data_IF_753750751851
#
_entry.id   IF_753750751851
#
_cell.length_a   1.000
_cell.length_b   1.000
_cell.length_c   1.000
_cell.angle_alpha   90.00
_cell.angle_beta   90.00
_cell.angle_gamma   90.00
#
_symmetry.space_group_name_H-M   'P 1'
#
loop_
_entity.id
_entity.type
_entity.pdbx_description
1 polymer ?
#
# COMPACT_ATOMS: atom_id res chain seq x y z
N UNK A 1 -15.62 -17.77 12.12
CA UNK A 1 -15.08 -16.68 11.28
C UNK A 1 -13.89 -15.84 12.59
N UNK A 2 -14.88 -15.26 13.36
CA UNK A 2 -13.39 -14.17 14.04
C UNK A 2 -13.23 -14.93 15.19
N UNK A 3 -12.93 -16.47 15.81
CA UNK A 3 -11.94 -16.79 16.40
C UNK A 3 -10.43 -16.63 15.56
N UNK A 4 -10.96 -17.05 14.02
CA UNK A 4 -9.54 -16.80 13.29
C UNK A 4 -9.18 -15.76 12.50
N UNK A 5 -9.55 -14.90 12.97
CA UNK A 5 -9.45 -13.30 12.74
C UNK A 5 -8.73 -12.41 13.81
N UNK A 6 -9.40 -13.02 14.91
CA UNK A 6 -8.56 -12.71 16.47
C UNK A 6 -7.12 -13.26 16.75
N UNK A 7 -6.82 -14.14 16.31
CA UNK A 7 -5.45 -15.52 16.26
C UNK A 7 -4.59 -14.69 14.79
N UNK A 8 -4.80 -14.08 14.07
CA UNK A 8 -4.42 -13.55 13.10
C UNK A 8 -4.31 -11.94 12.99
N UNK A 9 -4.52 -11.32 14.39
CA UNK A 9 -4.35 -10.31 14.65
C UNK A 9 -3.28 -10.29 15.98
N UNK A 10 -3.69 -11.22 16.72
CA UNK A 10 -2.46 -11.13 17.75
C UNK A 10 -1.04 -11.61 17.27
N UNK A 11 -1.15 -12.57 16.23
CA UNK A 11 0.01 -13.04 15.64
C UNK A 11 0.90 -12.15 14.94
N UNK A 12 0.21 -11.48 14.03
CA UNK A 12 0.56 -10.03 13.64
C UNK A 12 1.01 -8.69 14.35
N UNK A 13 0.37 -9.08 15.52
CA UNK A 13 0.87 -8.11 16.66
C UNK A 13 2.06 -8.43 17.22
N UNK A 14 2.16 -9.55 17.37
CA UNK A 14 3.61 -10.44 18.14
C UNK A 14 4.49 -10.55 17.28
N UNK A 15 4.24 -10.76 16.29
CA UNK A 15 5.40 -10.58 15.08
C UNK A 15 6.08 -8.61 14.58
N UNK A 16 5.31 -7.86 14.57
CA UNK A 16 5.26 -6.32 15.10
C UNK A 16 6.21 -5.86 16.16
N UNK A 17 5.53 -7.04 17.37
CA UNK A 17 6.47 -6.75 18.49
C UNK A 17 7.52 -7.17 18.92
N UNK A 18 7.93 -8.38 18.13
CA UNK A 18 8.96 -8.93 18.60
C UNK A 18 10.39 -8.37 17.40
N UNK A 19 9.84 -7.91 16.02
CA UNK A 19 10.54 -7.18 14.78
C UNK A 19 11.17 -5.92 15.63
N UNK A 20 10.01 -4.98 16.28
CA UNK A 20 10.51 -4.01 17.01
C UNK A 20 11.88 -4.31 17.92
N UNK A 21 11.79 -5.13 18.51
CA UNK A 21 12.72 -5.36 19.78
C UNK A 21 13.72 -5.62 19.02
N UNK A 22 13.81 -5.99 17.89
CA UNK A 22 15.28 -6.88 17.56
C UNK A 22 15.67 -5.24 16.51
N UNK A 23 15.19 -4.70 16.19
CA UNK A 23 15.65 -3.21 15.76
C UNK A 23 16.59 -2.40 16.63
N UNK A 24 15.42 -2.18 17.94
CA UNK A 24 16.13 -1.49 18.99
C UNK A 24 17.14 -2.29 20.13
N UNK A 25 17.42 -3.29 19.58
CA UNK A 25 19.02 -4.34 19.87
C UNK A 25 19.68 -3.83 19.00
N UNK A 26 19.94 -3.91 18.46
CA UNK A 26 20.81 -3.53 16.86
C UNK A 26 21.10 -2.03 16.58
N UNK A 27 20.48 -1.32 16.90
CA UNK A 27 20.43 0.11 17.34
C UNK A 27 21.09 0.63 18.74
N UNK A 28 20.75 -0.36 19.73
CA UNK A 28 21.78 0.09 20.74
C UNK A 28 23.19 -0.64 20.78
N UNK A 29 23.64 -1.66 20.29
CA UNK A 29 24.52 -2.48 19.92
C UNK A 29 25.89 -1.10 18.77
N UNK A 30 25.27 -0.78 18.08
CA UNK A 30 25.77 0.30 17.00
C UNK A 30 26.14 1.38 17.67
N UNK A 31 25.39 1.82 18.53
CA UNK A 31 25.26 3.03 19.61
C UNK A 31 26.73 2.84 20.22
N UNK A 32 26.43 1.67 20.98
CA UNK A 32 27.78 0.90 22.22
C UNK A 32 28.74 0.86 21.27
N UNK A 33 29.07 0.63 20.37
CA UNK A 33 30.37 0.53 19.50
C UNK A 33 30.44 1.98 18.76
N UNK A 34 29.99 2.81 18.46
CA UNK A 34 29.94 3.90 18.46
C UNK A 34 30.57 4.81 19.32
N UNK A 35 30.02 4.79 20.58
CA UNK A 35 30.64 5.40 22.09
C UNK A 35 32.21 4.81 22.06
N UNK A 36 32.61 2.91 22.05
CA UNK A 36 33.90 2.55 21.93
C UNK A 36 34.77 3.37 21.38
N UNK A 37 34.21 3.57 19.79
CA UNK A 37 35.24 4.29 18.98
C UNK A 37 35.52 5.66 19.13
N UNK A 38 34.77 6.19 19.75
CA UNK A 38 34.99 7.63 19.99
C UNK A 38 35.91 8.00 21.12
N UNK A 39 35.47 6.86 22.38
CA UNK A 39 36.28 6.85 23.46
C UNK A 39 37.95 5.78 23.01
N UNK A 40 38.22 5.55 22.03
CA UNK A 40 39.71 4.79 21.52
C UNK A 40 40.70 5.96 20.83
N UNK A 41 39.31 6.95 19.61
CA UNK A 41 40.26 8.08 19.27
C UNK A 41 40.50 9.29 19.84
N UNK A 42 39.86 9.19 21.18
CA UNK A 42 39.87 10.33 22.13
C UNK A 42 41.09 9.73 23.04
N UNK A 43 41.59 8.71 23.00
CA UNK A 43 42.83 8.51 23.70
C UNK A 43 44.14 8.33 23.13
N UNK A 44 44.49 8.15 21.51
CA UNK A 44 45.02 8.58 20.54
C UNK A 44 45.49 9.70 20.32
N UNK A 45 44.72 10.38 20.66
CA UNK A 45 44.44 12.22 20.46
C UNK A 45 45.79 12.60 21.36
N UNK A 46 45.43 12.03 22.96
CA UNK A 46 46.54 12.36 24.20
C UNK A 46 47.51 11.77 23.89
N UNK A 47 47.67 10.65 23.05
CA UNK A 47 49.29 10.14 22.82
C UNK A 47 50.51 10.90 21.81
N UNK A 48 49.35 11.66 20.80
CA UNK A 48 50.81 12.67 19.62
C UNK A 48 51.12 13.77 20.22
N UNK A 49 52.32 14.16 19.26
CA UNK A 49 53.10 15.33 19.94
C UNK A 49 52.31 16.41 19.05
N UNK A 50 52.11 15.71 17.60
CA UNK A 50 52.05 16.45 16.67
C UNK A 50 50.53 16.81 16.33
N UNK A 51 49.45 17.51 16.88
CA UNK A 51 48.21 18.25 17.29
C UNK A 51 47.15 17.81 15.25
N UNK A 52 48.04 18.57 14.63
CA UNK A 52 47.40 18.72 12.71
C UNK A 52 47.12 17.14 12.88
N UNK A 53 48.73 16.63 12.58
CA UNK A 53 48.48 15.17 12.03
C UNK A 53 47.55 14.16 12.95
N UNK A 54 47.43 14.20 14.22
CA UNK A 54 46.49 13.89 14.78
C UNK A 54 44.66 13.85 14.50
N UNK A 55 44.59 14.99 14.28
CA UNK A 55 43.34 15.58 14.19
C UNK A 55 42.90 15.27 12.44
N UNK A 56 43.92 14.84 11.55
CA UNK A 56 43.51 14.79 10.14
C UNK A 56 43.60 12.86 10.32
N UNK A 57 44.36 11.99 11.07
CA UNK A 57 44.30 10.76 11.15
C UNK A 57 43.00 10.42 12.16
N UNK A 58 42.49 10.59 12.76
CA UNK A 58 41.31 10.87 13.53
C UNK A 58 40.00 10.71 12.90
N UNK A 59 40.20 12.06 12.03
CA UNK A 59 38.66 12.70 11.19
C UNK A 59 38.53 11.27 9.99
N UNK A 60 39.99 10.76 9.14
CA UNK A 60 39.70 9.97 8.18
C UNK A 60 39.51 8.50 9.22
N UNK A 61 39.76 7.63 10.29
CA UNK A 61 39.47 6.83 10.82
C UNK A 61 37.89 6.93 11.17
N UNK A 62 37.66 7.95 11.37
CA UNK A 62 35.87 8.03 11.94
C UNK A 62 35.06 7.96 10.63
N UNK A 63 35.65 8.77 9.41
CA UNK A 63 34.91 8.77 8.20
C UNK A 63 34.94 6.78 7.41
N UNK A 64 36.15 6.38 7.60
CA UNK A 64 36.20 5.29 7.67
C UNK A 64 35.13 4.22 8.23
N UNK A 65 35.10 4.48 10.02
CA UNK A 65 34.03 3.53 10.04
C UNK A 65 32.63 3.67 10.24
N UNK A 66 32.37 4.96 9.79
CA UNK A 66 31.31 5.45 9.35
C UNK A 66 30.62 4.64 8.02
N UNK A 67 31.25 4.51 6.98
CA UNK A 67 30.89 3.69 5.84
C UNK A 67 31.24 2.36 6.01
N UNK A 68 31.89 1.61 7.16
CA UNK A 68 31.70 0.21 7.19
C UNK A 68 30.71 0.11 8.25
N UNK A 69 30.21 0.85 8.63
CA UNK A 69 28.78 0.99 9.47
C UNK A 69 27.68 1.07 8.31
N UNK A 70 27.76 2.16 7.77
CA UNK A 70 26.69 2.28 6.40
C UNK A 70 26.59 0.86 5.66
N UNK A 71 27.75 0.56 5.44
CA UNK A 71 27.57 -0.61 4.41
C UNK A 71 27.26 -2.17 5.12
N UNK A 72 27.62 -2.32 6.06
CA UNK A 72 27.08 -3.12 6.94
C UNK A 72 25.45 -3.38 7.21
N UNK A 73 25.20 -2.14 7.11
CA UNK A 73 23.29 -1.82 7.95
C UNK A 73 23.37 -1.71 5.95
N UNK A 74 23.61 -1.01 4.98
CA UNK A 74 22.83 -1.70 4.33
C UNK A 74 22.68 -2.70 3.74
N UNK A 75 23.68 -3.64 3.45
CA UNK A 75 23.84 -4.94 3.07
C UNK A 75 23.15 -6.22 3.63
N UNK A 76 22.81 -5.54 5.03
CA UNK A 76 22.08 -6.55 5.92
C UNK A 76 20.45 -6.22 5.52
N UNK A 77 20.07 -4.52 5.49
CA UNK A 77 18.84 -3.87 5.21
C UNK A 77 18.08 -5.25 3.71
N UNK A 78 19.29 -5.17 2.85
CA UNK A 78 18.98 -5.62 1.34
C UNK A 78 18.48 -6.93 1.55
N UNK A 79 19.48 -7.88 2.59
CA UNK A 79 19.20 -9.33 2.60
C UNK A 79 17.77 -9.31 3.17
N UNK A 80 17.52 -8.59 4.27
CA UNK A 80 16.34 -8.90 4.79
C UNK A 80 14.91 -8.69 4.60
N UNK A 81 15.09 -7.17 3.46
CA UNK A 81 14.32 -6.88 2.41
C UNK A 81 13.43 -8.23 1.69
N UNK A 82 14.60 -8.52 0.93
CA UNK A 82 14.79 -9.75 0.10
C UNK A 82 14.03 -11.00 0.61
N UNK A 83 14.42 -11.78 1.95
CA UNK A 83 13.62 -12.57 2.59
C UNK A 83 12.12 -12.10 2.89
N UNK A 84 12.00 -11.32 3.19
CA UNK A 84 10.61 -10.55 3.34
C UNK A 84 9.76 -11.02 1.83
N UNK A 85 10.59 -10.57 0.87
CA UNK A 85 9.99 -10.59 -0.27
C UNK A 85 9.39 -12.29 -0.62
N UNK A 86 10.90 -12.69 -0.59
CA UNK A 86 10.92 -14.39 -0.74
C UNK A 86 9.46 -14.73 -0.04
N UNK A 87 9.29 -14.51 1.31
CA UNK A 87 8.44 -15.39 2.34
C UNK A 87 6.53 -15.15 1.63
N UNK A 88 6.81 -13.86 1.26
CA UNK A 88 5.51 -12.95 0.67
C UNK A 88 5.34 -13.54 -0.67
N UNK A 89 6.19 -13.70 -1.66
CA UNK A 89 5.88 -14.41 -2.69
C UNK A 89 5.43 -16.41 -2.54
N UNK A 90 6.06 -16.72 -1.72
CA UNK A 90 6.14 -18.30 -1.63
C UNK A 90 4.47 -18.43 -1.00
N UNK A 91 4.01 -17.32 -0.03
CA UNK A 91 2.85 -17.24 0.63
C UNK A 91 2.11 -16.98 -0.65
N UNK A 92 1.91 -16.23 -1.12
CA UNK A 92 0.69 -15.95 -2.35
C UNK A 92 0.98 -17.19 -3.33
N UNK A 93 2.29 -17.73 -3.88
CA UNK A 93 2.45 -18.57 -4.66
C UNK A 93 1.58 -20.04 -4.10
N UNK A 94 1.56 -20.56 -3.22
CA UNK A 94 1.13 -21.51 -2.12
C UNK A 94 -0.66 -21.25 -2.04
N UNK A 95 -1.10 -20.13 -1.88
CA UNK A 95 -2.07 -19.68 -2.01
C UNK A 95 -2.79 -20.11 -3.54
N UNK A 96 -2.40 -19.24 -4.68
CA UNK A 96 -2.41 -19.43 -5.85
C UNK A 96 -2.58 -20.73 -6.10
N UNK A 97 -1.68 -22.10 -5.66
CA UNK A 97 -2.03 -23.37 -5.31
C UNK A 97 -2.42 -23.87 -4.50
N UNK A 98 -2.74 -23.40 -3.52
CA UNK A 98 -4.44 -24.25 -2.87
C UNK A 98 -5.30 -23.92 -3.75
N UNK A 99 -5.73 -22.70 -4.53
CA UNK A 99 -6.60 -22.42 -5.37
C UNK A 99 -7.04 -23.17 -6.34
N UNK A 100 -5.68 -23.53 -7.28
CA UNK A 100 -5.99 -24.47 -8.28
C UNK A 100 -6.42 -25.95 -7.88
N UNK A 101 -5.92 -26.13 -6.81
CA UNK A 101 -6.18 -27.31 -6.33
C UNK A 101 -7.56 -27.41 -5.96
N UNK A 102 -8.38 -26.38 -5.40
CA UNK A 102 -9.87 -26.50 -4.93
C UNK A 102 -10.49 -26.60 -6.01
N UNK A 103 -10.51 -25.54 -6.77
CA UNK A 103 -11.00 -25.61 -8.01
C UNK A 103 -10.71 -27.72 -8.71
N UNK A 104 -11.59 -28.04 -9.36
CA UNK A 104 -10.97 -29.65 -9.79
C UNK A 104 -10.45 -29.02 -11.32
N UNK A 105 -9.48 -27.82 -11.09
CA UNK A 105 -8.67 -27.33 -12.78
C UNK A 105 -7.81 -28.41 -12.93
N UNK A 106 -7.04 -29.29 -12.05
CA UNK A 106 -5.96 -30.12 -12.73
C UNK A 106 -7.00 -31.38 -13.67
N UNK A 107 -7.95 -32.01 -13.36
CA UNK A 107 -8.30 -32.44 -14.59
C UNK A 107 -9.36 -32.33 -14.95
N UNK A 108 -9.66 -30.90 -15.58
CA UNK A 108 -9.54 -30.02 -16.71
C UNK A 108 -8.63 -29.48 -17.00
N UNK A 109 -7.83 -29.17 -16.75
CA UNK A 109 -6.26 -28.63 -17.26
C UNK A 109 -5.85 -29.75 -17.76
N UNK A 110 -5.80 -30.84 -17.43
CA UNK A 110 -5.46 -32.19 -18.21
C UNK A 110 -6.44 -32.32 -19.13
N UNK A 111 -7.38 -32.16 -19.14
CA UNK A 111 -8.45 -33.31 -20.30
C UNK A 111 -8.35 -31.76 -21.44
N UNK A 112 -8.42 -30.52 -20.64
CA UNK A 112 -7.97 -29.45 -22.26
C UNK A 112 -6.37 -29.78 -22.70
N UNK A 113 -5.51 -30.28 -21.92
CA UNK A 113 -4.16 -30.44 -22.52
C UNK A 113 -3.97 -31.75 -23.74
N UNK A 114 -4.77 -32.60 -23.12
CA UNK A 114 -4.87 -33.80 -23.84
C UNK A 114 -5.57 -33.53 -24.95
N UNK A 115 -7.28 -32.90 -24.66
CA UNK A 115 -7.47 -32.65 -26.22
C UNK A 115 -6.70 -31.47 -27.17
N UNK A 116 -6.04 -30.38 -26.68
CA UNK A 116 -5.15 -29.76 -27.57
C UNK A 116 -4.21 -30.05 -27.88
N UNK A 117 -3.44 -31.45 -27.49
CA UNK A 117 -2.53 -32.42 -28.18
C UNK A 117 -2.88 -33.28 -29.42
N UNK A 118 -4.60 -33.54 -29.19
CA UNK A 118 -4.95 -34.75 -29.83
C UNK A 118 -5.37 -33.74 -31.27
N UNK A 119 -5.96 -32.04 -30.87
CA UNK A 119 -6.25 -31.42 -31.87
C UNK A 119 -5.41 -31.06 -32.74
N UNK A 120 -4.20 -31.15 -32.18
CA UNK A 120 -2.70 -30.53 -32.98
C UNK A 120 -2.30 -32.02 -33.65
N UNK A 121 -1.99 -32.77 -33.32
CA UNK A 121 -2.03 -33.92 -34.34
C UNK A 121 -2.77 -34.47 -35.06
N UNK A 122 -4.19 -33.63 -35.06
CA UNK A 122 -4.88 -34.91 -36.50
C UNK A 122 -4.95 -33.17 -37.39
N UNK A 123 -4.59 -32.14 -36.50
CA UNK A 123 -4.26 -30.93 -37.68
C UNK A 123 -3.38 -31.50 -38.58
N UNK A 124 -2.07 -31.72 -38.03
CA UNK A 124 -0.92 -31.95 -38.67
C UNK A 124 -1.26 -33.07 -39.55
N UNK A 125 -1.73 -34.43 -38.66
CA UNK A 125 -2.13 -35.57 -39.96
C UNK A 125 -3.16 -35.21 -41.12
N UNK A 126 -3.62 -34.46 -40.92
CA UNK A 126 -5.24 -33.21 -41.83
C UNK A 126 -3.89 -33.00 -43.00
N UNK A 127 -3.01 -31.52 -42.88
CA UNK A 127 -2.01 -31.35 -43.89
C UNK A 127 -0.84 -32.36 -44.12
N UNK A 128 -0.47 -33.10 -43.52
CA UNK A 128 0.11 -34.08 -43.96
C UNK A 128 -0.48 -34.81 -45.28
N UNK A 129 -1.84 -35.71 -45.21
CA UNK A 129 -2.73 -36.17 -46.10
C UNK A 129 -3.36 -35.40 -47.21
N UNK A 130 -3.25 -34.06 -47.32
CA UNK A 130 -3.48 -33.29 -48.26
C UNK A 130 -2.46 -32.47 -49.00
N UNK A 131 -1.14 -32.61 -48.09
CA UNK A 131 0.06 -32.51 -48.95
C UNK A 131 0.38 -33.79 -50.20
N UNK A 132 0.28 -34.58 -49.43
CA UNK A 132 0.57 -36.06 -50.17
C UNK A 132 0.02 -36.71 -51.01
N UNK A 133 -1.70 -36.31 -51.32
CA UNK A 133 -2.45 -36.11 -51.95
C UNK A 133 -2.26 -35.30 -53.54
N UNK A 134 -1.07 -34.00 -52.92
CA UNK A 134 -1.06 -32.89 -54.06
C UNK A 134 0.46 -33.23 -54.23
N UNK A 135 1.06 -34.02 -55.12
CA UNK A 135 2.04 -34.35 -55.45
C UNK A 135 2.09 -32.92 -56.46
N UNK A 136 2.68 -31.62 -56.46
CA UNK A 136 2.06 -30.66 -56.76
C UNK A 136 2.31 -30.22 -58.39
N UNK A 137 1.53 -29.65 -59.18
CA UNK A 137 2.12 -28.93 -59.93
C UNK A 137 1.98 -27.36 -59.48
N UNK A 138 2.50 -26.58 -59.78
CA UNK A 138 2.87 -25.11 -58.97
C UNK A 138 1.67 -24.48 -59.56
N UNK A 139 0.63 -24.43 -59.21
CA UNK A 139 -0.51 -23.01 -59.94
C UNK A 139 -0.57 -22.18 -58.22
N UNK A 140 -0.27 -20.54 -58.84
CA UNK A 140 -0.66 -19.84 -57.48
C UNK A 140 -1.82 -20.18 -56.63
N UNK A 141 -2.83 -20.74 -57.16
CA UNK A 141 -4.24 -20.21 -56.48
C UNK A 141 -4.08 -21.36 -55.37
N UNK A 142 -3.42 -23.18 -55.88
CA UNK A 142 -3.21 -23.90 -54.81
C UNK A 142 -2.55 -23.55 -53.88
N UNK A 143 -1.71 -22.87 -54.05
CA UNK A 143 -0.79 -21.99 -52.81
C UNK A 143 -1.62 -21.24 -52.11
N UNK A 144 -2.29 -20.26 -52.69
CA UNK A 144 -3.32 -19.37 -51.80
C UNK A 144 -4.23 -19.76 -51.10
N UNK A 145 -4.77 -21.01 -51.88
CA UNK A 145 -5.82 -21.72 -51.34
C UNK A 145 -5.16 -22.73 -49.90
N UNK A 146 -4.15 -22.98 -49.94
CA UNK A 146 -3.49 -23.41 -48.81
C UNK A 146 -2.69 -22.88 -48.08
N UNK A 147 -2.26 -21.71 -48.05
CA UNK A 147 -2.35 -20.63 -47.20
C UNK A 147 -3.41 -20.20 -46.15
N UNK A 148 -4.67 -19.69 -47.01
CA UNK A 148 -5.81 -19.54 -46.23
C UNK A 148 -6.01 -20.59 -45.01
N UNK A 149 -6.24 -21.75 -45.37
CA UNK A 149 -6.67 -23.12 -44.55
C UNK A 149 -5.59 -22.68 -43.25
N UNK A 150 -4.31 -22.64 -44.09
CA UNK A 150 -3.22 -22.58 -42.72
C UNK A 150 -3.52 -20.82 -41.72
N UNK A 151 -3.69 -20.24 -42.34
CA UNK A 151 -4.18 -18.76 -41.56
C UNK A 151 -5.55 -19.58 -40.83
N UNK A 152 -6.58 -20.13 -40.79
CA UNK A 152 -7.64 -20.49 -40.35
C UNK A 152 -7.03 -21.61 -39.00
N UNK A 153 -6.18 -22.63 -39.43
CA UNK A 153 -5.43 -23.17 -37.82
C UNK A 153 -4.60 -22.35 -37.27
N UNK A 154 -4.30 -21.28 -37.31
CA UNK A 154 -3.17 -20.87 -36.57
C UNK A 154 -4.09 -19.73 -35.95
N UNK A 155 -5.19 -19.31 -36.30
CA UNK A 155 -6.29 -18.53 -35.41
C UNK A 155 -7.07 -19.52 -34.73
N UNK A 156 -7.19 -20.83 -34.87
CA UNK A 156 -8.14 -21.54 -34.08
C UNK A 156 -6.74 -22.34 -32.79
N UNK A 157 -5.91 -22.35 -33.62
CA UNK A 157 -4.66 -22.19 -32.05
C UNK A 157 -4.43 -21.31 -31.48
N UNK A 158 -4.11 -20.39 -32.25
CA UNK A 158 -3.92 -18.98 -31.22
C UNK A 158 -5.18 -18.75 -30.26
N UNK A 159 -6.46 -19.25 -30.46
CA UNK A 159 -7.94 -19.08 -29.67
C UNK A 159 -7.64 -20.11 -28.79
N UNK A 160 -7.03 -21.36 -29.03
CA UNK A 160 -7.15 -22.07 -27.82
C UNK A 160 -6.06 -21.61 -26.71
N UNK A 161 -5.21 -21.30 -27.06
CA UNK A 161 -3.82 -20.54 -26.64
C UNK A 161 -4.85 -19.39 -25.22
N UNK A 162 -5.70 -18.78 -25.53
CA UNK A 162 -6.91 -17.57 -25.19
C UNK A 162 -7.62 -18.49 -23.92
N UNK A 163 -7.84 -20.11 -24.12
CA UNK A 163 -8.66 -20.83 -22.98
C UNK A 163 -8.47 -20.28 -21.60
N UNK A 164 -7.84 -20.85 -21.10
CA UNK A 164 -6.94 -20.85 -19.81
C UNK A 164 -6.76 -19.40 -19.03
N UNK A 165 -7.00 -19.38 -18.01
CA UNK A 165 -6.05 -18.62 -17.37
C UNK A 165 -5.04 -17.73 -16.92
N UNK A 166 -3.91 -18.96 -17.53
CA UNK A 166 -2.18 -19.01 -17.64
C UNK A 166 -1.84 -19.00 -19.05
N UNK A 167 -1.97 -17.93 -20.00
CA UNK A 167 -1.67 -17.96 -21.13
C UNK A 167 -0.30 -18.42 -22.07
N UNK A 168 0.31 -17.89 -20.59
CA UNK A 168 2.02 -18.45 -21.37
C UNK A 168 1.89 -20.15 -20.79
N UNK A 169 1.61 -20.77 -19.71
CA UNK A 169 1.69 -22.03 -19.69
C UNK A 169 0.90 -22.86 -20.97
N UNK A 170 -0.24 -22.58 -21.18
CA UNK A 170 -0.39 -22.98 -22.26
C UNK A 170 -0.35 -22.42 -23.48
N UNK A 171 0.63 -21.56 -23.64
CA UNK A 171 1.49 -21.42 -25.09
C UNK A 171 2.28 -22.28 -25.02
N UNK A 172 3.25 -22.48 -24.37
CA UNK A 172 4.48 -23.50 -23.73
C UNK A 172 4.08 -24.57 -24.07
N UNK A 173 2.77 -25.47 -23.74
CA UNK A 173 2.54 -26.55 -24.16
C UNK A 173 2.19 -27.13 -25.56
N UNK A 174 1.92 -26.04 -26.20
CA UNK A 174 1.25 -26.34 -27.70
C UNK A 174 2.55 -26.23 -28.58
N UNK A 175 3.61 -25.21 -28.15
CA UNK A 175 4.61 -24.78 -28.66
C UNK A 175 5.72 -26.12 -28.63
N UNK A 176 6.08 -26.86 -27.55
CA UNK A 176 6.76 -28.47 -27.26
C UNK A 176 5.82 -29.06 -27.70
N UNK A 177 4.48 -29.14 -28.10
CA UNK A 177 3.59 -30.12 -28.84
C UNK A 177 4.18 -29.99 -30.92
N UNK A 178 4.24 -29.15 -30.97
CA UNK A 178 4.98 -28.49 -32.65
C UNK A 178 6.44 -28.85 -32.44
N UNK A 179 7.04 -28.84 -31.68
CA UNK A 179 8.59 -28.92 -31.79
C UNK A 179 8.51 -29.93 -31.97
N UNK A 180 8.07 -30.85 -31.24
CA UNK A 180 8.18 -32.43 -31.03
C UNK A 180 7.91 -33.09 -32.57
N UNK A 181 6.41 -32.90 -32.85
CA UNK A 181 5.91 -33.26 -34.66
C UNK A 181 7.26 -32.45 -35.52
N UNK A 182 8.03 -31.20 -35.27
CA UNK A 182 8.82 -30.75 -36.19
C UNK A 182 9.92 -31.90 -36.05
N UNK A 183 10.33 -32.03 -35.02
CA UNK A 183 11.70 -32.71 -34.74
C UNK A 183 11.13 -34.64 -35.41
N UNK A 184 10.39 -34.96 -35.24
CA UNK A 184 9.91 -36.14 -36.06
C UNK A 184 9.54 -35.92 -37.35
N UNK A 185 9.14 -34.64 -37.90
CA UNK A 185 9.16 -34.93 -39.28
C UNK A 185 10.22 -34.51 -40.05
N UNK A 186 11.54 -33.88 -39.42
CA UNK A 186 12.95 -33.33 -39.55
C UNK A 186 13.78 -34.59 -40.55
N UNK A 187 13.29 -35.83 -39.80
CA UNK A 187 14.35 -36.86 -40.36
C UNK A 187 13.53 -37.30 -41.46
N UNK A 188 12.29 -37.83 -41.67
CA UNK A 188 11.77 -38.41 -42.39
C UNK A 188 10.97 -37.51 -44.22
N UNK A 189 10.48 -36.33 -43.56
CA UNK A 189 9.82 -35.37 -44.19
C UNK A 189 10.09 -34.31 -43.88
N UNK A 190 11.56 -33.26 -44.49
CA UNK A 190 12.65 -32.35 -44.42
C UNK A 190 11.65 -30.89 -44.72
N UNK A 191 10.58 -31.40 -45.81
CA UNK A 191 9.94 -29.74 -46.75
C UNK A 191 8.68 -29.88 -45.28
N UNK A 192 8.26 -30.87 -45.26
CA UNK A 192 7.20 -30.95 -44.03
C UNK A 192 7.41 -29.71 -42.62
N UNK A 193 8.76 -30.24 -42.35
CA UNK A 193 9.16 -30.05 -41.05
C UNK A 193 9.57 -28.46 -40.98
N UNK A 194 10.41 -27.69 -42.34
CA UNK A 194 10.55 -26.22 -42.45
C UNK A 194 9.30 -25.85 -42.86
N UNK A 195 8.12 -26.23 -43.19
CA UNK A 195 6.51 -25.87 -43.38
C UNK A 195 6.17 -25.51 -42.27
N UNK A 196 6.44 -26.42 -41.65
CA UNK A 196 6.03 -26.30 -40.31
C UNK A 196 6.60 -24.84 -39.32
N UNK A 197 8.13 -25.19 -39.36
CA UNK A 197 9.19 -24.14 -38.49
C UNK A 197 8.28 -22.90 -39.27
N UNK A 198 7.47 -22.41 -40.14
CA UNK A 198 6.97 -21.17 -41.29
C UNK A 198 5.48 -20.91 -40.28
N UNK A 199 4.65 -21.63 -40.22
CA UNK A 199 3.43 -21.80 -39.66
C UNK A 199 4.00 -21.18 -38.06
N UNK A 200 4.52 -22.13 -37.22
CA UNK A 200 5.08 -22.01 -35.96
C UNK A 200 5.67 -20.33 -35.65
N UNK A 201 6.20 -19.77 -36.71
CA UNK A 201 6.53 -18.39 -36.49
C UNK A 201 5.02 -17.52 -36.37
N UNK A 202 4.29 -17.60 -37.58
CA UNK A 202 3.26 -16.75 -37.63
C UNK A 202 2.50 -17.00 -36.27
N UNK A 203 2.39 -18.43 -35.77
CA UNK A 203 1.46 -18.44 -34.98
C UNK A 203 1.84 -17.51 -33.62
N UNK A 204 3.47 -17.69 -33.33
CA UNK A 204 3.63 -16.95 -31.86
C UNK A 204 3.35 -15.49 -32.15
N UNK A 205 3.28 -14.68 -33.79
CA UNK A 205 2.90 -13.42 -33.81
C UNK A 205 1.32 -13.32 -33.62
N UNK A 206 0.59 -14.60 -33.89
CA UNK A 206 -1.00 -14.17 -33.81
C UNK A 206 -1.27 -14.31 -31.93
N UNK A 207 -0.65 -15.38 -32.00
CA UNK A 207 -0.73 -15.47 -29.90
C UNK A 207 -0.55 -14.02 -28.90
N UNK A 208 0.83 -14.05 -29.53
CA UNK A 208 1.23 -12.38 -28.89
C UNK A 208 0.40 -11.22 -29.08
N UNK A 209 -0.46 -11.31 -30.28
CA UNK A 209 -1.17 -9.88 -30.51
C UNK A 209 -2.61 -10.21 -29.84
N UNK A 210 -2.81 -11.53 -29.78
CA UNK A 210 -4.23 -11.87 -29.22
C UNK A 210 -4.22 -11.71 -27.63
N UNK A 211 -3.06 -12.11 -26.83
CA UNK A 211 -2.80 -12.17 -25.47
C UNK A 211 -2.71 -10.40 -25.13
N UNK A 212 -1.99 -9.84 -26.04
CA UNK A 212 -1.48 -8.05 -25.81
C UNK A 212 -3.40 -7.11 -25.56
N UNK A 213 -4.23 -8.00 -26.66
CA UNK A 213 -5.69 -7.37 -27.27
C UNK A 213 -6.17 -7.53 -25.90
N UNK A 214 -5.93 -9.30 -25.32
CA UNK A 214 -6.74 -9.28 -24.36
C UNK A 214 -6.88 -8.56 -22.89
N UNK A 215 -5.10 -8.67 -22.34
CA UNK A 215 -4.54 -7.91 -21.29
C UNK A 215 -5.65 -6.49 -22.11
N UNK A 216 -5.63 -5.71 -23.17
CA UNK A 216 -5.43 -4.52 -22.99
C UNK A 216 -7.27 -4.14 -22.32
N UNK A 217 -8.24 -5.33 -22.98
CA UNK A 217 -9.49 -5.45 -23.11
C UNK A 217 -9.75 -5.05 -21.38
N UNK A 218 -8.68 -6.55 -20.65
CA UNK A 218 -9.31 -6.21 -19.28
C UNK A 218 -8.81 -5.18 -18.42
N UNK A 219 -7.46 -4.43 -18.71
CA UNK A 219 -7.24 -2.97 -18.31
C UNK A 219 -8.40 -1.89 -18.56
N UNK A 220 -8.92 -2.22 -19.86
CA UNK A 220 -10.19 -1.37 -20.11
C UNK A 220 -11.19 -1.60 -18.94
N UNK A 221 -11.85 -2.93 -18.90
CA UNK A 221 -12.38 -2.70 -18.25
C UNK A 221 -12.39 -2.63 -16.03
N UNK A 222 -11.09 -2.58 -16.10
CA UNK A 222 -10.94 -1.90 -14.94
C UNK A 222 -10.31 -0.69 -14.66
N UNK A 223 -10.64 0.30 -15.24
CA UNK A 223 -10.88 1.85 -16.09
C UNK A 223 -11.91 2.42 -15.46
N UNK A 224 -11.84 3.41 -14.43
CA UNK A 224 -13.11 4.35 -14.17
C UNK A 224 -13.02 5.43 -15.22
N UNK A 225 -14.46 6.19 -15.69
CA UNK A 225 -14.61 7.15 -16.27
C UNK A 225 -14.45 8.40 -15.20
N UNK A 226 -13.41 9.64 -16.10
CA UNK A 226 -13.40 10.51 -14.97
C UNK A 226 -14.31 11.38 -14.98
N UNK A 227 -14.87 11.92 -13.78
CA UNK A 227 -16.18 12.66 -14.04
C UNK A 227 -16.37 14.08 -14.39
N UNK A 228 -14.91 14.49 -14.42
CA UNK A 228 -14.81 15.67 -15.40
C UNK A 228 -14.71 15.59 -17.10
N UNK A 229 -13.98 15.10 -17.60
CA UNK A 229 -13.69 14.92 -19.05
C UNK A 229 -14.06 13.61 -19.38
N UNK A 230 -14.82 13.17 -18.48
CA UNK A 230 -15.18 11.26 -19.42
C UNK A 230 -14.21 10.42 -19.91
N UNK A 231 -12.83 10.87 -19.91
CA UNK A 231 -11.82 9.97 -19.99
C UNK A 231 -11.48 9.27 -19.30
N UNK A 232 -11.03 7.34 -19.97
CA UNK A 232 -11.16 6.06 -19.35
C UNK A 232 -9.68 6.60 -18.69
N UNK A 233 -9.56 6.04 -17.07
CA UNK A 233 -8.46 6.82 -16.37
C UNK A 233 -8.41 5.29 -15.63
N UNK A 234 -7.38 5.27 -15.11
CA UNK A 234 -7.07 3.61 -13.89
C UNK A 234 -7.81 3.63 -12.93
N UNK A 235 -8.38 2.98 -12.24
CA UNK A 235 -8.58 2.89 -11.34
C UNK A 235 -8.28 3.29 -10.03
N UNK A 236 -7.22 3.28 -10.05
CA UNK A 236 -5.80 3.52 -9.13
C UNK A 236 -5.63 5.06 -9.38
N UNK A 237 -5.30 5.53 -10.22
CA UNK A 237 -5.24 7.12 -10.73
C UNK A 237 -6.15 7.88 -9.95
N UNK A 238 -4.91 8.47 -9.08
CA UNK A 238 -5.44 9.76 -8.00
C UNK A 238 -5.80 10.94 -8.66
N UNK A 239 -5.02 11.01 -10.03
CA UNK A 239 -5.23 12.46 -10.74
C UNK A 239 -5.76 12.01 -12.73
N UNK A 240 -6.46 12.70 -12.86
CA UNK A 240 -6.72 12.53 -14.46
C UNK A 240 -5.36 13.23 -15.08
N UNK A 241 -4.63 12.80 -15.71
CA UNK A 241 -3.40 13.44 -16.60
C UNK A 241 -4.25 14.43 -17.98
N UNK A 242 -5.59 14.33 -18.02
CA UNK A 242 -5.85 14.81 -19.43
C UNK A 242 -7.07 16.14 -18.80
N UNK A 243 -7.49 16.52 -17.99
CA UNK A 243 -7.77 17.55 -17.15
C UNK A 243 -7.38 17.84 -15.89
N UNK A 244 -6.58 17.22 -14.97
CA UNK A 244 -6.28 17.53 -14.22
C UNK A 244 -6.85 17.07 -12.71
N UNK A 245 -8.47 16.35 -12.86
CA UNK A 245 -9.13 16.34 -12.19
C UNK A 245 -8.73 15.31 -10.66
N UNK A 246 -8.74 15.61 -9.52
CA UNK A 246 -8.14 14.95 -8.67
C UNK A 246 -9.58 13.60 -7.87
N UNK A 247 -9.08 12.59 -7.99
CA UNK A 247 -9.88 11.56 -7.25
C UNK A 247 -9.64 11.45 -5.94
N UNK A 248 -10.27 11.87 -5.27
CA UNK A 248 -10.09 12.00 -3.61
C UNK A 248 -10.71 10.85 -3.21
N UNK A 249 -9.95 9.65 -2.32
CA UNK A 249 -10.43 8.74 -1.69
C UNK A 249 -11.35 9.34 -0.62
N UNK A 250 -12.27 8.40 -0.35
CA UNK A 250 -13.51 8.49 1.15
C UNK A 250 -12.50 9.27 2.02
N UNK A 251 -11.47 8.21 2.23
CA UNK A 251 -10.60 8.37 3.79
C UNK A 251 -9.76 10.02 3.07
N UNK A 252 -9.32 10.12 2.28
CA UNK A 252 -8.98 11.50 1.95
C UNK A 252 -9.67 12.71 1.94
N UNK A 253 -10.96 13.05 1.71
CA UNK A 253 -12.05 13.55 1.84
C UNK A 253 -12.30 13.63 3.23
N UNK A 254 -12.99 12.43 4.19
CA UNK A 254 -12.35 12.72 5.90
C UNK A 254 -11.84 13.55 6.51
N UNK A 255 -10.38 13.81 5.77
CA UNK A 255 -9.11 13.97 6.39
C UNK A 255 -9.25 15.63 5.73
N UNK A 256 -9.45 15.85 4.76
CA UNK A 256 -9.91 17.25 3.92
C UNK A 256 -10.72 17.78 5.29
N UNK A 257 -11.56 17.55 5.30
CA UNK A 257 -12.79 17.79 6.04
C UNK A 257 -12.75 18.22 7.23
N UNK A 258 -11.99 16.98 8.07
CA UNK A 258 -11.43 17.11 9.08
C UNK A 258 -10.51 18.59 9.36
N UNK A 259 -9.33 18.79 8.53
CA UNK A 259 -8.49 19.36 8.44
C UNK A 259 -8.97 21.78 7.82
N UNK A 260 -9.70 21.39 7.34
CA UNK A 260 -11.01 22.30 6.69
C UNK A 260 -11.72 23.05 8.24
N UNK A 261 -11.83 21.94 8.73
CA UNK A 261 -13.32 22.02 10.52
C UNK A 261 -11.87 22.65 11.27
N UNK A 262 -10.82 21.88 11.52
CA UNK A 262 -9.43 22.80 12.30
C UNK A 262 -9.68 23.71 12.43
N UNK A 263 -9.46 24.59 10.65
CA UNK A 263 -8.78 25.32 10.57
C UNK A 263 -9.89 26.71 10.59
N UNK A 264 -11.24 26.35 10.88
CA UNK A 264 -12.36 27.40 11.09
C UNK A 264 -12.44 27.14 12.28
N UNK A 265 -12.14 26.04 13.05
CA UNK A 265 -12.44 26.03 14.56
C UNK A 265 -11.36 27.12 15.43
N UNK A 266 -10.10 26.76 15.03
CA UNK A 266 -8.71 27.68 15.29
C UNK A 266 -9.26 29.25 14.72
N UNK A 267 -9.53 29.70 14.05
CA UNK A 267 -10.03 30.85 12.78
C UNK A 267 -10.92 31.38 14.34
N UNK A 268 -12.14 30.41 14.58
CA UNK A 268 -13.35 30.90 15.39
C UNK A 268 -12.75 31.37 16.80
N UNK A 269 -11.78 30.51 17.62
CA UNK A 269 -11.17 31.02 18.83
C UNK A 269 -10.68 31.92 18.82
N UNK A 270 -9.30 32.48 17.66
CA UNK A 270 -8.63 33.39 17.57
C UNK A 270 -10.09 34.50 17.79
N UNK A 271 -10.92 34.79 16.83
CA UNK A 271 -12.30 35.74 16.86
C UNK A 271 -12.43 36.11 18.16
N UNK A 272 -13.19 34.81 18.88
CA UNK A 272 -13.34 34.87 20.40
C UNK A 272 -12.91 35.68 21.20
N UNK A 273 -11.11 35.28 21.16
CA UNK A 273 -10.26 36.29 22.12
C UNK A 273 -10.04 38.00 21.54
N UNK A 274 -9.94 38.20 20.22
CA UNK A 274 -10.17 39.19 19.66
C UNK A 274 -11.30 40.23 20.21
N UNK A 275 -12.84 39.57 19.75
CA UNK A 275 -13.74 40.65 19.88
C UNK A 275 -13.93 39.96 22.10
N UNK A 276 -13.24 39.74 22.63
CA UNK A 276 -13.35 40.21 24.34
C UNK A 276 -12.45 40.85 24.60
N UNK A 277 -10.98 41.02 23.59
CA UNK A 277 -10.06 42.49 24.05
C UNK A 277 -10.78 43.82 23.41
N UNK A 278 -12.01 43.44 22.80
CA UNK A 278 -12.49 44.40 22.16
C UNK A 278 -13.73 44.82 23.11
N UNK A 279 -14.49 44.12 24.43
CA UNK A 279 -15.16 44.06 25.14
C UNK A 279 -16.30 43.59 24.76
N UNK A 280 -16.33 42.69 23.43
CA UNK A 280 -17.83 42.33 22.59
C UNK A 280 -17.78 40.91 23.34
N UNK A 281 -17.95 40.80 25.05
CA UNK A 281 -18.48 39.60 26.09
C UNK A 281 -19.13 38.31 25.18
N UNK A 282 -20.50 38.94 24.85
CA UNK A 282 -21.58 37.70 23.91
C UNK A 282 -21.35 37.62 22.74
N UNK A 283 -20.46 38.17 21.74
CA UNK A 283 -20.10 37.62 20.44
C UNK A 283 -19.09 36.78 20.58
N UNK A 284 -17.75 36.94 21.63
CA UNK A 284 -17.39 35.85 21.80
C UNK A 284 -17.65 34.78 22.44
N UNK A 285 -18.43 34.55 23.25
CA UNK A 285 -19.18 33.39 23.65
C UNK A 285 -19.78 32.89 22.82
N UNK A 286 -20.25 33.79 21.69
CA UNK A 286 -20.78 32.59 20.34
C UNK A 286 -19.89 32.24 20.03
N UNK A 287 -18.80 33.16 19.32
CA UNK A 287 -17.67 32.24 18.54
C UNK A 287 -17.01 31.16 19.50
N UNK A 288 -16.49 31.10 20.22
CA UNK A 288 -16.45 29.88 21.73
C UNK A 288 -17.23 28.61 21.13
N UNK A 289 -18.81 29.07 21.44
CA UNK A 289 -19.79 28.34 21.13
C UNK A 289 -19.79 27.62 19.89
N UNK A 290 -19.48 28.27 18.72
CA UNK A 290 -19.94 27.15 17.30
C UNK A 290 -18.10 27.02 17.35
N UNK A 291 -17.23 26.91 17.83
CA UNK A 291 -15.61 25.91 18.11
C UNK A 291 -15.98 24.95 18.78
N UNK A 292 -17.00 25.24 19.88
CA UNK A 292 -17.19 23.81 20.64
C UNK A 292 -18.15 22.93 19.83
N UNK A 293 -19.26 23.49 19.13
CA UNK A 293 -19.79 22.50 18.30
C UNK A 293 -19.05 21.75 17.30
N UNK A 294 -17.91 22.38 16.53
CA UNK A 294 -17.31 21.86 15.50
C UNK A 294 -16.28 21.16 15.84
N UNK A 295 -15.24 21.22 17.19
CA UNK A 295 -14.58 20.33 18.19
C UNK A 295 -15.14 20.54 19.42
N UNK A 296 -15.66 19.28 19.87
CA UNK A 296 -16.18 19.04 21.52
C UNK A 296 -15.08 18.84 22.40
N UNK A 297 -13.80 18.59 21.73
CA UNK A 297 -12.37 18.90 22.23
C UNK A 297 -11.37 20.03 22.20
N UNK A 298 -12.04 21.08 21.73
CA UNK A 298 -10.96 22.47 21.33
C UNK A 298 -11.16 23.11 23.57
N UNK A 299 -10.40 22.72 23.75
CA UNK A 299 -9.86 23.02 25.04
C UNK A 299 -9.94 23.91 25.23
N UNK A 300 -8.70 25.22 24.63
CA UNK A 300 -9.10 26.47 24.50
C UNK A 300 -10.45 27.43 24.15
N UNK A 301 -11.28 26.86 23.45
CA UNK A 301 -12.73 27.37 23.08
C UNK A 301 -13.54 27.16 24.62
N UNK A 302 -13.28 26.17 24.91
CA UNK A 302 -13.96 25.72 26.83
C UNK A 302 -13.16 26.76 27.77
N UNK A 303 -11.94 26.94 27.60
CA UNK A 303 -11.32 27.93 28.47
C UNK A 303 -11.54 29.31 28.75
N UNK A 304 -11.54 29.72 26.94
CA UNK A 304 -11.95 31.17 26.77
C UNK A 304 -13.77 31.76 26.76
N UNK A 305 -14.11 30.62 26.69
CA UNK A 305 -15.37 31.16 27.17
C UNK A 305 -15.71 31.28 28.65
N UNK A 306 -15.10 29.80 29.35
CA UNK A 306 -15.28 30.20 31.00
C UNK A 306 -14.55 31.41 31.77
N UNK A 307 -13.39 31.57 30.87
CA UNK A 307 -12.80 32.94 31.24
C UNK A 307 -13.64 34.13 31.41
N UNK A 308 -14.78 34.15 29.77
CA UNK A 308 -15.62 35.15 29.95
C UNK A 308 -17.13 34.83 30.37
N UNK A 309 -17.31 34.15 30.65
CA UNK A 309 -18.29 33.63 32.15
C UNK A 309 -18.04 34.47 33.36
N UNK A 310 -16.43 34.15 33.89
CA UNK A 310 -15.69 34.42 34.87
C UNK A 310 -16.24 36.29 35.01
N UNK A 311 -15.57 36.59 33.90
CA UNK A 311 -15.83 37.98 33.87
C UNK A 311 -17.37 38.97 34.02
N UNK A 312 -17.95 38.00 33.55
CA UNK A 312 -19.21 38.86 33.48
C UNK A 312 -20.51 38.07 34.65
N UNK A 313 -19.72 37.68 35.51
CA UNK A 313 -20.45 36.86 36.78
C UNK A 313 -21.00 35.95 36.67
N UNK A 314 -21.16 35.29 35.89
CA UNK A 314 -21.59 33.77 35.88
C UNK A 314 -20.93 33.06 36.17
N UNK A 315 -20.33 32.70 37.20
CA UNK A 315 -19.57 31.58 38.16
C UNK A 315 -19.92 30.49 37.87
N UNK A 316 -21.34 30.01 38.25
CA UNK A 316 -21.61 28.62 37.89
C UNK A 316 -21.59 27.91 36.56
N UNK A 317 -21.42 28.97 35.52
CA UNK A 317 -21.18 28.32 34.16
C UNK A 317 -19.73 28.23 33.36
N UNK A 318 -18.93 29.50 34.22
CA UNK A 318 -17.23 29.62 34.07
C UNK A 318 -16.56 28.33 35.01
N UNK A 319 -17.15 27.96 35.98
CA UNK A 319 -16.43 26.65 36.99
C UNK A 319 -16.83 25.33 35.74
N UNK A 320 -18.09 25.20 35.10
CA UNK A 320 -18.41 24.34 34.03
C UNK A 320 -17.43 24.28 33.09
N UNK A 321 -17.15 25.23 32.68
CA UNK A 321 -16.58 24.95 31.14
C UNK A 321 -14.93 25.37 31.53
N UNK A 322 -14.44 25.54 32.77
CA UNK A 322 -12.86 25.75 32.99
C UNK A 322 -12.39 23.98 33.32
N UNK A 323 -13.68 23.56 34.18
CA UNK A 323 -13.39 22.26 34.66
C UNK A 323 -13.65 21.09 33.45
N UNK A 324 -14.17 21.12 32.16
CA UNK A 324 -14.27 20.45 30.89
C UNK A 324 -13.21 20.93 30.63
N UNK A 325 -12.57 22.08 30.57
CA UNK A 325 -11.27 22.69 29.47
C UNK A 325 -9.95 21.67 30.38
N UNK A 326 -9.49 21.62 31.72
CA UNK A 326 -8.66 21.44 32.48
C UNK A 326 -8.64 19.81 32.11
N UNK A 327 -9.95 19.26 32.37
CA UNK A 327 -10.33 17.45 31.83
C UNK A 327 -9.68 16.89 30.20
N UNK A 328 -9.48 18.27 29.04
CA UNK A 328 -9.01 17.99 28.04
C UNK A 328 -8.01 18.30 27.81
N UNK A 329 -6.84 18.35 28.97
CA UNK A 329 -5.49 18.62 29.13
C UNK A 329 -5.11 20.13 29.23
N UNK A 330 -5.84 21.31 29.43
CA UNK A 330 -5.65 22.70 29.25
C UNK A 330 -5.27 23.37 30.23
N UNK A 331 -3.59 23.52 30.52
CA UNK A 331 -3.07 23.58 31.46
C UNK A 331 -3.13 25.00 32.48
N UNK A 332 -3.82 26.10 31.44
CA UNK A 332 -4.32 27.35 32.26
C UNK A 332 -5.67 26.81 32.93
N UNK A 333 -6.22 26.31 32.88
CA UNK A 333 -7.50 25.70 33.17
C UNK A 333 -7.30 25.01 34.66
N UNK A 334 -6.13 23.99 34.73
CA UNK A 334 -5.91 23.32 35.66
C UNK A 334 -5.35 24.61 36.82
N UNK A 335 -4.47 25.21 36.14
CA UNK A 335 -3.72 26.29 37.34
C UNK A 335 -5.09 27.50 37.91
N UNK A 336 -5.89 27.59 37.18
CA UNK A 336 -6.84 28.12 37.54
C UNK A 336 -7.94 27.60 38.86
N UNK A 337 -7.43 26.22 38.57
CA UNK A 337 -8.76 25.49 39.43
C UNK A 337 -7.61 25.15 40.73
N UNK A 338 -6.34 25.15 40.67
CA UNK A 338 -5.58 24.34 41.74
C UNK A 338 -5.61 25.89 42.49
N UNK A 339 -5.93 27.10 42.02
CA UNK A 339 -5.66 28.18 42.76
C UNK A 339 -7.16 28.78 43.56
N UNK A 340 -8.56 27.89 42.89
CA UNK A 340 -9.60 27.66 43.63
C UNK A 340 -9.72 27.15 44.70
N UNK A 341 -9.51 26.03 44.08
CA UNK A 341 -9.48 24.71 45.14
C UNK A 341 -8.63 25.16 46.67
N UNK A 342 -7.69 26.05 46.45
CA UNK A 342 -6.63 26.58 47.63
C UNK A 342 -7.64 27.31 48.23
N UNK A 343 -8.81 28.42 47.88
CA UNK A 343 -9.66 29.20 48.63
C UNK A 343 -10.75 28.81 48.74
N UNK A 344 -11.36 27.54 47.80
CA UNK A 344 -12.35 27.16 48.35
C UNK A 344 -12.97 25.80 49.51
N UNK A 345 -11.36 25.62 50.04
CA UNK A 345 -11.70 24.65 51.46
C UNK A 345 -12.05 25.43 52.73
N UNK A 346 -12.09 26.73 52.76
CA UNK A 346 -13.19 27.21 53.65
C UNK A 346 -14.41 27.51 53.66
N UNK A 347 -14.83 27.34 52.60
CA UNK A 347 -16.74 27.42 52.02
C UNK A 347 -17.35 25.90 52.02
N UNK A 348 -16.22 25.33 51.41
CA UNK A 348 -17.26 23.83 50.81
C UNK A 348 -17.40 23.16 52.37
N UNK A 349 -16.67 22.91 52.64
CA UNK A 349 -16.51 22.32 54.09
C UNK A 349 -17.42 22.96 54.71
N UNK A 350 -17.94 24.02 55.26
CA UNK A 350 -19.38 24.61 56.07
C UNK A 350 -20.30 24.46 55.32
N UNK A 351 -20.52 24.30 53.43
CA UNK A 351 -21.63 23.61 53.23
C UNK A 351 -22.62 22.19 52.93
N UNK A 352 -20.88 21.94 52.88
CA UNK A 352 -21.40 20.06 53.56
C UNK A 352 -21.68 19.72 54.63
N UNK A 353 -21.25 20.62 55.65
CA UNK A 353 -21.87 20.53 57.25
C UNK A 353 -23.39 21.04 57.28
N UNK A 354 -23.98 22.13 56.82
CA UNK A 354 -24.85 22.54 56.76
C UNK A 354 -25.88 21.69 56.00
N UNK A 355 -25.44 20.78 55.06
CA UNK A 355 -26.09 19.40 54.44
C UNK A 355 -26.45 18.59 55.41
N UNK A 356 -25.36 17.65 55.81
CA UNK A 356 -25.20 16.55 56.79
C UNK A 356 -25.97 16.96 58.24
N UNK A 357 -26.58 17.98 58.85
CA UNK A 357 -26.80 18.62 59.76
C UNK A 357 -28.56 18.58 59.88
N UNK A 358 -29.15 18.61 58.74
CA UNK A 358 -30.55 18.92 58.49
C UNK A 358 -31.60 17.73 58.47
N UNK A 359 -31.51 16.14 58.39
CA UNK A 359 -32.09 15.17 58.34
C UNK A 359 -32.33 14.54 60.00
N UNK A 360 -31.68 15.06 60.98
CA UNK A 360 -32.10 14.89 62.37
C UNK A 360 -31.75 16.00 63.33
N UNK A 361 -33.59 16.09 63.28
CA UNK A 361 -34.43 16.34 64.52
C UNK A 361 -36.14 16.01 64.43
#
# INVERSE_FOLDING_TARGET
MESVLIKNKIQNSFDNFASGNRYMQIYANLFLLGLIGTALLAFAFFQMINIYLSFSISVLAYIIFIMIVFINTRTWLTKEHEKHISSLKEKYEGKIQSLRNEYDTAMLEKTIRNGTKTLIKNAVDYFKVENIKNEMPPSAAIQNLQLDKYGQIIELLADFSLILPDYDENRQIVLQEITHQIDIFLIDEKPFAEFLQTIMGKYLLTVNKKIREKIRQNVLKHMKACPNCSERVSNDARICKHCGHQFIKSLDKEILIKKENGKKETGLIKKGYDLYQTGRFEEAIKCFSIAIKMNPRADQAYYGRGFIYNKINKYQKAVKDIQYAARLGHEKAQEFLSTIQFSETQEYESALKKQAGGENK
#
